data_IF_252321258300
#
_entry.id   IF_252321258300
#
_cell.length_a   1.000
_cell.length_b   1.000
_cell.length_c   1.000
_cell.angle_alpha   90.00
_cell.angle_beta   90.00
_cell.angle_gamma   90.00
#
_symmetry.space_group_name_H-M   'P 1'
#
loop_
_entity.id
_entity.type
_entity.pdbx_description
1 polymer ?
#
# COMPACT_ATOMS: atom_id res chain seq x y z
N UNK A 1 7.08 18.48 10.37
CA UNK A 1 5.72 18.30 10.75
C UNK A 1 5.52 16.39 10.98
N UNK A 2 5.60 16.01 9.61
CA UNK A 2 5.82 14.38 8.84
C UNK A 2 6.71 13.68 10.15
N UNK A 3 7.87 14.33 10.66
CA UNK A 3 9.10 13.47 11.53
C UNK A 3 8.98 13.49 12.84
N UNK A 4 7.93 14.87 13.03
CA UNK A 4 7.88 14.82 14.17
C UNK A 4 6.49 13.69 14.92
N UNK A 5 5.46 13.66 13.64
CA UNK A 5 4.52 12.53 13.73
C UNK A 5 5.13 11.16 14.15
N UNK A 6 5.96 10.82 12.93
CA UNK A 6 7.11 9.20 12.63
C UNK A 6 7.94 9.43 14.17
N UNK A 7 8.21 10.65 15.11
CA UNK A 7 9.08 10.22 15.94
C UNK A 7 7.99 9.53 17.31
N UNK A 8 6.66 10.25 17.10
CA UNK A 8 5.60 9.35 17.96
C UNK A 8 4.80 7.74 17.41
N UNK A 9 4.82 7.38 16.18
CA UNK A 9 4.44 6.46 15.43
C UNK A 9 5.27 5.90 14.62
N UNK A 10 5.50 4.60 14.74
CA UNK A 10 6.46 3.94 13.49
C UNK A 10 5.41 3.55 12.10
N UNK A 11 6.28 4.21 11.21
CA UNK A 11 5.83 4.08 10.05
C UNK A 11 6.60 3.13 9.36
N UNK A 12 6.38 2.04 8.81
CA UNK A 12 7.23 1.10 8.21
C UNK A 12 7.20 1.48 6.81
N UNK A 13 7.92 1.17 5.57
CA UNK A 13 8.20 1.09 4.22
C UNK A 13 7.42 -0.01 4.07
N UNK A 14 5.99 0.62 3.18
CA UNK A 14 5.12 0.08 2.49
C UNK A 14 5.19 0.36 0.90
N UNK A 15 4.25 -0.96 0.12
CA UNK A 15 4.26 -0.34 -1.41
C UNK A 15 2.77 -0.68 -1.43
N UNK A 16 2.42 -0.38 -2.78
CA UNK A 16 1.07 -1.13 -3.01
C UNK A 16 1.05 -2.77 -3.53
N UNK A 17 0.00 -3.60 -2.93
CA UNK A 17 0.38 -5.06 -3.10
C UNK A 17 0.58 -5.33 -1.69
N UNK A 18 1.59 -4.54 -0.88
CA UNK A 18 1.65 -5.32 1.32
C UNK A 18 0.30 -5.51 1.60
N UNK A 19 0.54 -6.51 2.33
CA UNK A 19 -0.26 -6.57 3.32
C UNK A 19 0.23 -6.15 4.46
N UNK A 20 -0.76 -5.19 5.32
CA UNK A 20 -0.78 -5.18 6.25
C UNK A 20 -1.67 -5.00 7.43
N UNK A 21 -1.71 -4.69 9.06
CA UNK A 21 -2.39 -4.55 9.95
C UNK A 21 -2.33 -2.98 10.42
N UNK A 22 -3.50 -2.52 9.93
CA UNK A 22 -3.38 -0.93 10.65
C UNK A 22 -4.34 -0.94 12.05
N UNK A 23 -3.71 -0.51 13.65
CA UNK A 23 -4.95 -0.12 14.68
C UNK A 23 -4.63 1.10 14.85
N UNK A 24 -6.49 1.36 14.45
CA UNK A 24 -6.87 2.62 14.62
C UNK A 24 -7.49 2.81 16.31
N UNK A 25 -7.62 4.15 16.80
CA UNK A 25 -8.57 4.36 18.08
C UNK A 25 -9.84 4.46 17.80
N UNK A 26 -11.13 3.77 17.87
CA UNK A 26 -12.42 4.16 17.83
C UNK A 26 -12.88 4.26 19.74
N UNK A 27 -13.21 5.80 19.51
CA UNK A 27 -14.32 5.43 20.74
C UNK A 27 -15.33 4.71 21.32
N UNK A 28 -16.09 4.06 20.43
CA UNK A 28 -17.15 3.41 19.98
C UNK A 28 -16.95 1.84 20.40
N UNK A 29 -15.78 1.58 20.08
CA UNK A 29 -15.13 -0.01 19.73
C UNK A 29 -15.48 -0.32 21.57
N UNK A 30 -15.59 -1.52 21.88
CA UNK A 30 -15.61 -2.34 23.11
C UNK A 30 -14.54 -2.00 23.35
N UNK A 31 -12.93 -2.12 22.70
CA UNK A 31 -11.84 -2.30 22.91
C UNK A 31 -10.99 -0.82 23.02
N UNK A 32 -11.98 0.09 22.57
CA UNK A 32 -11.53 1.24 22.24
C UNK A 32 -10.45 1.51 21.00
N UNK A 33 -10.05 0.50 20.63
CA UNK A 33 -9.18 0.35 19.22
C UNK A 33 -9.48 -0.65 18.10
N UNK A 34 -9.24 -0.69 16.93
CA UNK A 34 -10.27 -1.73 15.58
C UNK A 34 -8.79 -1.76 15.22
N UNK A 35 -8.65 -2.96 14.97
CA UNK A 35 -7.45 -3.57 13.84
C UNK A 35 -8.07 -3.87 12.59
N UNK A 36 -7.35 -3.65 11.35
CA UNK A 36 -8.07 -4.05 10.18
C UNK A 36 -6.39 -4.50 9.34
N UNK A 37 -6.53 -5.50 9.10
CA UNK A 37 -5.78 -6.65 8.45
C UNK A 37 -6.65 -6.28 6.83
N UNK A 38 -5.45 -5.96 5.70
CA UNK A 38 -5.91 -5.95 4.45
C UNK A 38 -4.39 -5.51 3.59
N UNK A 39 -5.23 -5.93 2.22
CA UNK A 39 -3.63 -5.37 1.15
C UNK A 39 -4.05 -3.76 1.04
N UNK A 40 -2.86 -3.26 0.37
CA UNK A 40 -2.78 -1.62 0.65
C UNK A 40 -2.89 -1.82 -1.06
N UNK A 41 -4.10 -1.28 -1.79
CA UNK A 41 -4.56 -1.12 -3.04
C UNK A 41 -4.09 0.10 -3.88
N UNK A 42 -3.98 1.25 -2.67
CA UNK A 42 -3.62 2.49 -3.30
C UNK A 42 -3.17 3.71 -2.34
N UNK A 43 -2.00 4.36 -2.91
CA UNK A 43 -1.37 5.27 -2.29
C UNK A 43 -1.49 6.86 -2.80
N UNK A 44 -2.30 7.77 -2.19
CA UNK A 44 -2.29 8.81 -2.96
C UNK A 44 -2.42 10.28 -1.75
N UNK A 45 -1.66 11.50 -2.41
CA UNK A 45 -1.70 12.63 -1.67
C UNK A 45 -0.52 12.47 -1.02
N UNK A 46 -0.16 13.82 -0.89
CA UNK A 46 1.36 14.23 -0.41
C UNK A 46 1.37 14.96 1.35
N UNK A 47 2.25 14.71 1.13
CA UNK A 47 2.57 15.34 2.74
C UNK A 47 2.18 15.14 3.91
N UNK A 48 1.04 15.78 5.18
CA UNK A 48 0.68 15.56 5.60
C UNK A 48 -0.73 15.11 5.12
N UNK A 49 -1.24 15.16 4.12
CA UNK A 49 -2.58 14.25 3.33
C UNK A 49 -2.41 13.21 2.71
N UNK A 50 -1.20 12.24 2.96
CA UNK A 50 -0.50 11.32 2.58
C UNK A 50 -1.89 9.99 2.76
N UNK A 51 -2.48 9.26 2.38
CA UNK A 51 -3.15 8.25 2.79
C UNK A 51 -3.58 7.18 1.80
N UNK A 52 -4.11 5.75 2.53
CA UNK A 52 -3.50 4.40 2.10
C UNK A 52 -5.22 3.90 2.32
N UNK A 53 -4.99 2.80 0.89
CA UNK A 53 -6.74 2.47 1.26
C UNK A 53 -6.21 0.79 1.70
N UNK A 54 -6.79 0.14 2.46
CA UNK A 54 -6.58 -1.35 2.73
C UNK A 54 -7.68 -1.75 2.20
N UNK A 55 -8.00 -2.87 1.72
CA UNK A 55 -8.75 -3.77 1.34
C UNK A 55 -8.86 -4.91 1.66
N UNK A 56 -9.84 -5.90 2.28
CA UNK A 56 -9.53 -6.96 2.50
C UNK A 56 -11.45 -7.69 2.30
N UNK A 57 -11.85 -9.10 2.04
CA UNK A 57 -12.98 -9.64 2.14
C UNK A 57 -13.45 -10.17 3.91
N UNK A 58 -14.10 -9.55 4.22
CA UNK A 58 -14.48 -10.33 5.55
C UNK A 58 -16.27 -10.79 5.71
N UNK A 59 -16.52 -11.70 5.73
CA UNK A 59 -17.58 -12.32 5.90
C UNK A 59 -17.97 -12.59 4.76
N UNK A 60 -17.43 -12.58 3.30
CA UNK A 60 -17.99 -12.47 2.04
C UNK A 60 -18.23 -11.04 1.30
N UNK A 61 -17.55 -9.65 2.35
CA UNK A 61 -18.02 -8.70 1.81
C UNK A 61 -16.15 -8.01 1.61
N UNK A 62 -16.65 -7.48 0.80
CA UNK A 62 -15.43 -6.75 0.06
C UNK A 62 -15.48 -5.23 1.17
N UNK A 63 -14.50 -4.85 2.10
CA UNK A 63 -14.31 -3.84 2.81
C UNK A 63 -12.98 -3.31 2.27
N UNK A 64 -13.36 -1.74 2.47
CA UNK A 64 -12.31 -0.78 2.03
C UNK A 64 -12.35 0.13 3.41
N UNK A 65 -10.88 0.27 3.94
CA UNK A 65 -10.91 1.35 4.86
C UNK A 65 -9.68 2.39 4.17
N UNK A 66 -10.00 3.74 4.15
CA UNK A 66 -8.74 4.37 3.91
C UNK A 66 -8.36 4.95 5.20
N UNK A 67 -6.96 5.03 5.60
CA UNK A 67 -6.11 5.19 6.25
C UNK A 67 -5.25 6.42 5.70
N UNK A 68 -5.60 7.72 6.94
CA UNK A 68 -4.00 9.17 6.27
C UNK A 68 -3.11 8.72 7.07
N UNK A 69 -1.99 8.42 6.73
CA UNK A 69 -0.63 8.18 7.32
C UNK A 69 -0.45 8.74 8.51
N UNK A 70 -0.82 10.43 8.72
CA UNK A 70 -0.46 10.95 9.94
C UNK A 70 -1.66 10.87 10.61
N UNK A 71 -2.15 10.16 10.68
CA UNK A 71 -3.41 10.72 11.47
C UNK A 71 -3.47 10.54 13.02
N UNK A 72 -3.78 11.48 14.01
CA UNK A 72 -3.02 11.16 15.07
C UNK A 72 -4.35 9.88 16.23
N UNK A 73 -5.43 8.98 15.17
CA UNK A 73 -5.76 8.33 15.37
C UNK A 73 -5.58 7.00 15.45
N UNK A 74 -4.62 6.63 14.18
CA UNK A 74 -3.80 5.85 14.19
C UNK A 74 -2.67 5.29 14.95
N UNK A 75 -2.84 3.97 15.81
CA UNK A 75 -1.56 3.52 17.01
C UNK A 75 -0.32 3.21 16.57
N UNK A 76 -0.73 2.28 15.35
CA UNK A 76 0.14 1.14 15.04
C UNK A 76 -0.10 0.83 13.66
N UNK A 77 0.83 0.62 12.96
CA UNK A 77 0.90 0.10 11.59
C UNK A 77 2.05 -1.11 11.39
N UNK A 78 1.61 -2.12 11.37
CA UNK A 78 2.36 -2.96 11.38
C UNK A 78 2.05 -4.38 9.62
N UNK A 79 3.65 -3.95 9.26
CA UNK A 79 3.48 -4.93 7.86
C UNK A 79 2.99 -6.32 7.93
N UNK A 80 2.61 -7.00 7.30
CA UNK A 80 2.50 -8.59 7.55
C UNK A 80 3.36 -9.34 6.66
N UNK A 81 2.89 -8.73 5.22
CA UNK A 81 3.73 -8.92 4.06
C UNK A 81 4.45 -8.16 3.02
N UNK A 82 6.11 -7.71 2.91
CA UNK A 82 6.33 -6.77 2.00
C UNK A 82 6.77 -7.10 1.10
N UNK A 83 5.49 -6.86 -0.17
CA UNK A 83 5.89 -7.53 -1.59
C UNK A 83 4.92 -6.23 -2.25
N UNK A 84 5.31 -6.16 -3.58
CA UNK A 84 5.39 -5.34 -5.00
C UNK A 84 4.18 -6.03 -5.37
N UNK A 85 3.16 -5.66 -6.43
CA UNK A 85 2.86 -5.72 -7.74
C UNK A 85 3.13 -5.47 -8.64
N UNK A 86 2.78 -5.51 -9.90
CA UNK A 86 3.03 -5.02 -11.32
C UNK A 86 2.85 -3.75 -11.44
N UNK A 87 1.44 -3.57 -10.56
CA UNK A 87 0.96 -2.43 -10.61
C UNK A 87 0.46 -1.20 -9.77
N UNK A 88 1.09 0.40 -10.24
CA UNK A 88 1.03 0.80 -8.78
C UNK A 88 -0.71 1.45 -8.35
N UNK A 89 -1.23 0.88 -9.00
CA UNK A 89 -2.72 0.74 -8.18
C UNK A 89 -3.68 -0.80 -8.55
N UNK A 90 -4.27 -0.80 -7.63
CA UNK A 90 -5.04 -2.47 -7.67
C UNK A 90 -6.34 -1.92 -7.25
N UNK A 91 -6.84 -1.03 -7.57
CA UNK A 91 -8.40 -0.75 -7.67
C UNK A 91 -9.30 -2.02 -8.66
N UNK A 92 -8.56 -2.45 -9.41
CA UNK A 92 -9.07 -3.60 -10.05
C UNK A 92 -9.48 -4.87 -9.62
N UNK A 93 -9.31 -4.74 -7.67
CA UNK A 93 -9.48 -5.82 -6.86
C UNK A 93 -10.95 -6.29 -6.44
N UNK A 94 -11.27 -4.61 -6.82
CA UNK A 94 -13.08 -4.64 -6.43
C UNK A 94 -13.88 -5.92 -7.20
N UNK A 95 -13.54 -5.65 -8.37
CA UNK A 95 -13.88 -6.83 -9.50
C UNK A 95 -13.58 -7.97 -9.85
N UNK A 96 -12.40 -8.32 -9.05
CA UNK A 96 -11.73 -9.28 -9.44
C UNK A 96 -12.29 -11.04 -8.39
N UNK A 97 -12.10 -12.22 -8.70
CA UNK A 97 -11.90 -12.82 -7.79
C UNK A 97 -12.15 -12.57 -6.07
N UNK A 98 -12.40 -12.90 -5.31
CA UNK A 98 -12.32 -12.52 -3.98
C UNK A 98 -11.07 -12.90 -3.62
N UNK A 99 -10.59 -14.41 -3.83
CA UNK A 99 -9.45 -15.07 -3.45
C UNK A 99 -7.79 -14.10 -3.16
N UNK A 100 -8.14 -13.00 -4.57
CA UNK A 100 -6.71 -12.18 -4.27
C UNK A 100 -7.03 -10.93 -3.61
N UNK A 101 -8.40 -11.21 -2.79
CA UNK A 101 -8.15 -10.13 -1.69
C UNK A 101 -8.70 -10.15 -0.42
N UNK A 102 -8.73 -11.92 -0.28
CA UNK A 102 -8.92 -12.37 0.98
C UNK A 102 -7.72 -12.42 2.08
N UNK A 103 -7.61 -12.11 2.97
CA UNK A 103 -6.46 -12.38 3.77
C UNK A 103 -7.03 -12.55 5.37
N UNK A 104 -6.21 -13.34 6.32
CA UNK A 104 -7.01 -14.07 7.63
C UNK A 104 -6.37 -12.60 8.15
N UNK A 105 -6.93 -11.99 9.79
CA UNK A 105 -6.46 -11.61 10.53
C UNK A 105 -5.39 -11.86 11.70
N UNK A 106 -5.54 -13.40 11.64
CA UNK A 106 -4.60 -13.70 12.66
C UNK A 106 -3.07 -14.06 11.33
N UNK A 107 -2.79 -13.41 10.26
CA UNK A 107 -1.75 -13.69 9.27
C UNK A 107 -0.38 -13.21 10.49
N UNK A 108 0.69 -13.80 10.40
CA UNK A 108 1.75 -13.97 11.40
C UNK A 108 2.54 -12.65 10.88
N UNK A 109 3.52 -11.92 10.31
CA UNK A 109 4.31 -11.11 9.72
C UNK A 109 5.57 -11.71 9.19
N UNK A 110 5.62 -11.74 8.60
CA UNK A 110 7.17 -12.57 7.33
C UNK A 110 8.02 -11.15 6.96
N UNK A 111 9.13 -11.43 8.04
CA UNK A 111 10.58 -11.00 8.34
C UNK A 111 10.86 -11.32 7.55
N UNK A 112 11.70 -9.92 6.40
CA UNK A 112 12.67 -10.61 5.17
C UNK A 112 14.07 -10.33 5.68
N UNK A 113 15.14 -10.47 5.06
CA UNK A 113 16.79 -10.71 5.86
C UNK A 113 16.99 -9.03 5.44
N UNK A 114 17.55 -8.61 6.40
CA UNK A 114 18.29 -7.46 6.36
C UNK A 114 18.98 -6.78 4.81
N UNK A 115 18.56 -6.07 4.13
CA UNK A 115 19.04 -5.87 3.15
C UNK A 115 18.69 -6.49 1.36
N UNK A 116 17.59 -7.54 1.81
CA UNK A 116 17.31 -7.82 0.68
C UNK A 116 16.11 -7.36 -0.18
N UNK A 117 16.20 -6.88 -1.54
CA UNK A 117 14.77 -6.08 -1.97
C UNK A 117 13.96 -6.57 -2.05
N UNK A 118 13.06 -6.07 -2.11
CA UNK A 118 11.42 -5.98 -2.13
C UNK A 118 10.78 -7.02 -2.91
N UNK A 119 10.30 -7.68 -2.63
CA UNK A 119 9.86 -9.01 -3.92
C UNK A 119 8.92 -8.27 -4.55
N UNK A 120 8.65 -8.27 -5.99
CA UNK A 120 7.62 -8.72 -7.01
C UNK A 120 7.11 -9.09 -7.67
N UNK A 121 5.82 -9.28 -6.85
CA UNK A 121 4.86 -10.70 -7.41
C UNK A 121 4.03 -10.28 -8.43
N UNK A 122 4.17 -11.72 -9.27
CA UNK A 122 3.97 -11.15 -10.66
C UNK A 122 2.95 -11.95 -11.20
N UNK A 123 2.07 -12.58 -9.79
CA UNK A 123 0.57 -13.13 -9.99
C UNK A 123 -0.17 -11.97 -10.66
N UNK A 124 -1.08 -12.63 -11.88
CA UNK A 124 -2.31 -12.10 -12.86
C UNK A 124 -3.50 -12.66 -12.08
N UNK A 125 -4.20 -11.49 -12.61
CA UNK A 125 -5.61 -11.51 -11.49
C UNK A 125 -6.64 -12.03 -12.02
N UNK A 126 -7.74 -12.45 -11.68
CA UNK A 126 -8.69 -12.92 -12.97
C UNK A 126 -9.82 -12.20 -12.74
N UNK A 127 -10.81 -11.68 -13.27
CA UNK A 127 -12.10 -11.11 -12.97
C UNK A 127 -13.20 -11.55 -13.30
N UNK A 128 -13.97 -11.39 -12.38
CA UNK A 128 -15.16 -11.20 -12.14
C UNK A 128 -16.28 -11.18 -13.54
N UNK A 129 -16.83 -12.33 -14.22
CA UNK A 129 -18.09 -11.22 -15.07
C UNK A 129 -18.41 -10.24 -14.62
N UNK A 130 -18.96 -9.56 -15.56
CA UNK A 130 -19.80 -7.70 -15.79
C UNK A 130 -20.97 -8.04 -15.35
N UNK A 131 -21.35 -7.05 -14.47
CA UNK A 131 -20.33 -5.70 -14.35
C UNK A 131 -19.28 -5.62 -13.79
N UNK A 132 -18.68 -4.50 -14.53
CA UNK A 132 -17.13 -3.74 -13.50
C UNK A 132 -17.54 -2.53 -12.61
N UNK A 133 -16.71 -2.44 -11.64
CA UNK A 133 -17.07 -0.66 -11.32
C UNK A 133 -16.20 -0.01 -12.27
N UNK A 134 -15.01 0.08 -12.67
CA UNK A 134 -13.84 0.58 -13.40
C UNK A 134 -13.94 -0.19 -15.14
N UNK A 135 -13.73 0.57 -15.84
CA UNK A 135 -13.29 0.72 -17.52
C UNK A 135 -12.05 -0.31 -17.44
N UNK A 136 -11.68 -1.23 -16.61
CA UNK A 136 -10.31 -1.70 -16.63
C UNK A 136 -9.51 -2.08 -17.84
N UNK A 137 -10.37 -2.37 -18.66
CA UNK A 137 -9.88 -2.45 -20.49
C UNK A 137 -9.25 -1.25 -21.19
N UNK A 138 -9.21 -0.74 -20.52
CA UNK A 138 -9.07 1.17 -21.38
C UNK A 138 -7.52 1.28 -20.40
N UNK A 139 -6.73 0.27 -19.54
CA UNK A 139 -5.90 1.06 -18.78
C UNK A 139 -4.86 -0.39 -19.09
N UNK A 140 -3.78 0.34 -18.75
CA UNK A 140 -2.30 -0.23 -19.07
C UNK A 140 -2.32 -1.49 -17.57
N UNK A 141 -2.96 -1.97 -17.28
CA UNK A 141 -2.57 -2.90 -16.27
C UNK A 141 -1.92 -4.22 -16.39
N UNK A 142 -0.84 -4.72 -15.61
CA UNK A 142 -0.15 -5.35 -16.20
C UNK A 142 -0.66 -6.81 -15.02
N UNK A 143 -0.75 -6.62 -13.85
CA UNK A 143 -1.80 -7.24 -12.68
C UNK A 143 -3.24 -8.17 -13.05
N UNK A 144 -3.75 -7.65 -14.51
CA UNK A 144 -5.43 -8.00 -14.84
C UNK A 144 -4.32 -9.44 -16.06
N UNK A 145 -5.14 -10.68 -15.79
CA UNK A 145 -5.54 -11.71 -16.99
C UNK A 145 -5.77 -10.68 -18.30
N UNK A 146 -4.68 -10.49 -19.11
CA UNK A 146 -5.58 -9.92 -20.20
C UNK A 146 -6.28 -10.63 -21.23
N UNK A 147 -5.89 -12.22 -21.33
CA UNK A 147 -6.75 -12.87 -22.14
C UNK A 147 -8.24 -13.22 -21.71
N UNK A 148 -7.88 -13.73 -20.25
CA UNK A 148 -9.32 -14.00 -19.49
C UNK A 148 -10.18 -12.93 -19.69
N UNK A 149 -9.55 -11.48 -19.85
CA UNK A 149 -10.47 -10.46 -19.51
C UNK A 149 -11.04 -10.19 -20.64
N UNK A 150 -10.33 -10.32 -21.84
CA UNK A 150 -11.31 -9.85 -23.32
C UNK A 150 -11.83 -10.98 -23.77
N UNK A 151 -11.82 -12.48 -23.10
CA UNK A 151 -13.44 -13.06 -23.52
C UNK A 151 -14.50 -12.32 -22.27
N UNK A 152 -14.72 -11.88 -21.50
CA UNK A 152 -15.34 -11.20 -20.79
C UNK A 152 -16.52 -9.90 -21.06
N UNK A 153 -15.49 -9.47 -22.33
CA UNK A 153 -16.03 -8.18 -22.96
C UNK A 153 -16.12 -7.87 -24.40
N UNK A 154 -17.31 -7.29 -24.88
CA UNK A 154 -18.15 -7.48 -26.56
C UNK A 154 -17.02 -6.78 -26.87
N UNK A 155 -17.35 -7.55 -28.49
CA UNK A 155 -16.28 -7.43 -29.87
C UNK A 155 -16.28 -5.72 -30.07
N UNK A 156 -17.74 -4.71 -29.38
CA UNK A 156 -17.62 -3.02 -29.44
C UNK A 156 -16.53 -2.79 -28.95
N UNK A 157 -16.40 -3.12 -27.16
CA UNK A 157 -15.53 -2.99 -26.53
C UNK A 157 -13.54 -3.02 -26.89
N UNK A 158 -13.70 -4.01 -27.66
CA UNK A 158 -12.78 -4.64 -28.08
C UNK A 158 -11.80 -3.08 -29.23
N UNK A 159 -12.85 -2.83 -30.36
CA UNK A 159 -12.75 -2.08 -31.20
C UNK A 159 -12.48 -0.76 -30.61
N UNK A 160 -12.81 -0.60 -29.52
CA UNK A 160 -12.75 0.95 -28.52
C UNK A 160 -11.24 1.17 -27.94
N UNK A 161 -10.64 0.05 -27.10
CA UNK A 161 -9.76 -0.10 -26.66
C UNK A 161 -8.54 0.58 -27.73
N UNK A 162 -7.78 -0.05 -28.47
CA UNK A 162 -6.76 1.04 -29.20
C UNK A 162 -6.99 2.86 -29.74
N UNK A 163 -8.14 2.55 -29.92
CA UNK A 163 -8.76 4.56 -29.43
C UNK A 163 -8.22 4.74 -28.53
N UNK A 164 -8.29 4.71 -27.20
CA UNK A 164 -8.10 5.10 -26.07
C UNK A 164 -6.40 5.07 -25.56
N UNK A 165 -6.10 4.40 -25.75
CA UNK A 165 -4.42 4.28 -26.15
C UNK A 165 -3.67 5.50 -26.32
N UNK A 166 -2.61 5.94 -25.66
CA UNK A 166 -1.89 7.26 -25.56
C UNK A 166 -0.28 7.02 -25.86
N UNK A 167 0.10 6.43 -26.82
CA UNK A 167 1.55 6.27 -27.50
C UNK A 167 2.54 7.08 -27.01
N UNK A 168 1.91 8.51 -26.99
CA UNK A 168 2.61 9.27 -27.11
C UNK A 168 3.31 10.21 -25.74
N UNK A 169 2.51 9.38 -24.50
CA UNK A 169 2.82 10.00 -23.00
C UNK A 169 4.07 9.37 -22.64
N UNK A 170 4.83 8.66 -23.62
CA UNK A 170 6.45 7.92 -23.13
C UNK A 170 7.37 8.83 -23.65
N UNK A 171 6.72 10.36 -24.39
CA UNK A 171 7.81 11.14 -24.86
C UNK A 171 6.87 12.25 -24.67
N UNK A 172 6.33 11.92 -23.48
CA UNK A 172 6.12 13.60 -23.26
C UNK A 172 6.87 14.24 -21.33
N UNK A 173 8.19 14.57 -22.37
CA UNK A 173 9.14 14.86 -21.07
C UNK A 173 8.53 16.23 -20.14
N UNK A 174 7.20 16.87 -20.10
CA UNK A 174 6.83 18.05 -19.47
C UNK A 174 5.78 17.16 -18.63
N UNK A 175 5.44 16.09 -19.06
CA UNK A 175 4.50 14.83 -17.87
C UNK A 175 5.17 14.60 -16.92
N UNK A 176 6.94 14.08 -16.94
CA UNK A 176 8.10 13.26 -16.58
C UNK A 176 8.04 14.31 -15.58
N UNK A 177 8.59 15.86 -15.93
CA UNK A 177 9.14 16.44 -15.07
C UNK A 177 8.12 16.99 -14.34
N UNK A 178 6.45 17.36 -14.27
CA UNK A 178 5.77 17.25 -13.13
C UNK A 178 5.15 16.22 -12.56
N UNK A 179 5.93 14.83 -12.47
CA UNK A 179 5.89 13.72 -12.03
C UNK A 179 6.75 13.17 -10.82
N UNK A 180 7.81 13.96 -11.51
CA UNK A 180 9.61 13.29 -10.63
C UNK A 180 9.68 14.93 -9.92
N UNK A 181 10.52 14.73 -8.95
CA UNK A 181 11.33 15.59 -8.02
C UNK A 181 12.28 16.16 -9.09
N UNK A 182 13.09 17.07 -8.90
CA UNK A 182 14.34 17.55 -9.31
C UNK A 182 15.55 16.93 -9.26
N UNK A 183 16.55 16.34 -9.42
CA UNK A 183 17.86 15.85 -8.26
C UNK A 183 18.39 16.14 -7.27
N UNK A 184 18.67 17.68 -7.32
CA UNK A 184 18.81 18.38 -6.18
C UNK A 184 18.15 18.80 -4.96
N UNK A 185 17.07 18.98 -5.87
CA UNK A 185 15.51 18.37 -4.32
C UNK A 185 15.53 17.64 -3.97
N UNK A 186 15.85 16.36 -4.43
CA UNK A 186 15.54 14.91 -3.70
C UNK A 186 17.05 14.53 -2.98
N UNK A 187 18.27 15.03 -3.69
CA UNK A 187 19.25 15.26 -2.42
C UNK A 187 18.90 15.90 -1.28
N UNK A 188 18.58 17.46 -1.44
CA UNK A 188 18.34 18.16 0.09
C UNK A 188 17.27 17.38 0.90
N UNK A 189 16.26 17.04 0.43
CA UNK A 189 15.46 16.48 1.09
C UNK A 189 15.74 15.03 1.67
N UNK A 190 16.43 14.14 1.03
CA UNK A 190 16.89 12.99 1.25
C UNK A 190 18.36 13.33 2.69
N UNK A 191 18.77 14.19 2.31
CA UNK A 191 19.58 14.40 3.88
C UNK A 191 19.07 15.00 5.03
N UNK A 192 18.39 15.86 4.59
CA UNK A 192 17.31 16.12 6.05
C UNK A 192 16.58 14.71 6.35
N UNK A 193 16.03 14.04 5.90
CA UNK A 193 15.09 13.14 6.06
C UNK A 193 16.04 11.91 6.47
N UNK A 194 16.85 11.50 5.76
CA UNK A 194 17.68 10.69 6.43
C UNK A 194 18.64 10.70 7.41
N UNK A 195 19.09 12.12 7.63
CA UNK A 195 20.28 11.95 9.20
C UNK A 195 18.44 11.52 10.26
N UNK A 196 17.53 12.30 10.06
CA UNK A 196 16.03 12.45 11.38
C UNK A 196 15.98 10.71 11.21
N UNK A 197 15.77 10.14 10.43
CA UNK A 197 15.59 8.88 10.40
C UNK A 197 16.26 8.13 10.73
N UNK A 198 17.55 8.53 10.47
CA UNK A 198 18.47 7.19 11.22
C UNK A 198 18.73 7.21 12.75
N UNK A 199 18.55 9.08 13.14
CA UNK A 199 18.61 9.40 14.59
C UNK A 199 17.32 8.64 15.48
N UNK A 200 16.72 8.72 15.15
CA UNK A 200 15.10 8.11 15.21
C UNK A 200 15.01 6.55 15.83
N UNK A 201 15.69 5.57 14.46
CA UNK A 201 16.07 4.48 14.59
C UNK A 201 16.97 4.16 15.62
N UNK A 202 18.16 4.68 15.55
CA UNK A 202 19.08 4.51 16.81
C UNK A 202 18.47 4.70 17.93
N UNK A 203 17.99 5.70 18.33
CA UNK A 203 16.68 6.00 19.73
C UNK A 203 15.64 5.05 20.07
N UNK A 204 15.23 4.42 19.28
CA UNK A 204 13.93 3.56 19.16
C UNK A 204 14.99 2.05 19.49
N UNK A 205 16.24 1.62 18.49
CA UNK A 205 16.70 0.45 19.07
C UNK A 205 17.07 0.35 20.60
N UNK A 206 17.98 1.68 21.08
CA UNK A 206 18.35 1.29 22.42
C UNK A 206 16.80 1.68 23.28
N UNK A 207 15.98 2.18 23.05
CA UNK A 207 14.63 1.81 23.89
C UNK A 207 13.89 0.66 24.19
N UNK A 208 14.23 -0.09 22.84
CA UNK A 208 13.72 -1.46 22.89
C UNK A 208 14.83 -2.48 23.81
N UNK A 209 16.32 -2.14 23.26
CA UNK A 209 17.26 -2.55 24.05
C UNK A 209 16.96 -2.63 25.83
N UNK A 210 16.63 -1.26 25.92
CA UNK A 210 16.54 -1.21 27.62
C UNK A 210 15.49 -1.58 27.98
N UNK A 211 14.48 -1.67 27.37
CA UNK A 211 13.07 -2.64 27.90
C UNK A 211 13.32 -3.82 28.08
N UNK A 212 14.36 -4.48 26.92
CA UNK A 212 14.18 -6.28 26.87
C UNK A 212 15.33 -6.16 28.13
N UNK A 213 15.92 -5.63 28.43
CA UNK A 213 17.16 -5.54 29.72
C UNK A 213 16.43 -5.44 30.85
N UNK A 214 15.36 -4.72 31.16
CA UNK A 214 14.26 -4.31 32.63
C UNK A 214 13.38 -5.81 32.49
N UNK A 215 13.27 -6.29 31.36
CA UNK A 215 11.86 -7.29 31.34
C UNK A 215 13.03 -8.56 31.88
N UNK A 216 14.16 -8.96 31.31
CA UNK A 216 15.01 -9.53 31.91
C UNK A 216 15.68 -10.01 33.25
N UNK A 217 15.16 -8.77 34.15
CA UNK A 217 16.19 -8.90 35.60
C UNK A 217 14.88 -9.12 36.64
N UNK A 218 14.92 -10.44 36.91
CA UNK A 218 13.86 -11.06 37.68
C UNK A 218 13.79 -9.79 39.56
N UNK A 219 12.33 -9.79 39.77
CA UNK A 219 12.48 -9.34 41.06
C UNK A 219 13.41 -9.50 42.40
#
# INVERSE_FOLDING_TARGET
DMLKRRANIDIPAFYVGTIMSVTSSNLHSASKSNTFVGICIQRKGCGLRANFVLRNVVDNLGTEICYQMYDPTVIKIEVLRLEKRLDNELLYLRDALPEYSTFPFDMEPEILPEGASVPINPIKVIMKPRPWVGRWERGNFQGIDEEQMMTLISDKMKWQIPQHEKPWEKYDLMKQYRDTIPEEDQKEIFAEVYSELHQLELTRKKYDLMKQYRDTIPE
#
